data_IF_233621033769
#
_entry.id   IF_233621033769
#
_cell.length_a   1.000
_cell.length_b   1.000
_cell.length_c   1.000
_cell.angle_alpha   90.00
_cell.angle_beta   90.00
_cell.angle_gamma   90.00
#
_symmetry.space_group_name_H-M   'P 1'
#
loop_
_entity.id
_entity.type
_entity.pdbx_description
1 polymer ?
#
# COMPACT_ATOMS: atom_id res chain seq x y z
N UNK A 1 17.98 -15.72 14.24
CA UNK A 1 17.71 -15.80 13.10
C UNK A 1 17.15 -15.77 12.09
N UNK A 2 16.04 -16.51 12.33
CA UNK A 2 14.43 -15.84 11.10
C UNK A 2 14.13 -14.37 10.83
N UNK A 3 14.29 -13.46 11.86
CA UNK A 3 14.13 -11.67 12.13
C UNK A 3 15.07 -11.57 11.24
N UNK A 4 16.61 -11.57 11.21
CA UNK A 4 17.50 -11.08 10.74
C UNK A 4 17.05 -11.40 9.29
N UNK A 5 17.12 -12.74 8.99
CA UNK A 5 17.05 -13.01 7.07
C UNK A 5 15.55 -12.41 6.42
N UNK A 6 14.63 -12.22 7.53
CA UNK A 6 13.47 -11.41 7.22
C UNK A 6 13.91 -9.91 6.61
N UNK A 7 14.63 -9.29 7.30
CA UNK A 7 15.28 -7.90 7.54
C UNK A 7 16.02 -7.65 6.60
N UNK A 8 17.32 -8.60 6.28
CA UNK A 8 18.31 -8.80 4.81
C UNK A 8 17.34 -8.89 3.78
N UNK A 9 16.42 -9.66 3.64
CA UNK A 9 15.36 -9.65 2.37
C UNK A 9 14.94 -8.55 1.98
N UNK A 10 14.61 -7.84 2.75
CA UNK A 10 13.59 -6.48 2.87
C UNK A 10 14.97 -5.15 2.92
N UNK A 11 16.11 -5.28 3.28
CA UNK A 11 17.26 -4.37 2.70
C UNK A 11 17.74 -4.65 1.64
N UNK A 12 17.60 -5.77 0.95
CA UNK A 12 18.00 -5.87 -0.38
C UNK A 12 16.76 -6.03 -1.45
N UNK A 13 16.07 -6.23 -1.27
CA UNK A 13 14.42 -6.04 -2.55
C UNK A 13 13.74 -4.79 -2.43
N UNK A 14 13.76 -4.56 -1.25
CA UNK A 14 12.97 -2.53 -0.97
C UNK A 14 13.62 -2.14 -2.23
N UNK A 15 15.15 -1.39 -2.09
CA UNK A 15 15.66 -0.06 -2.89
C UNK A 15 14.95 -0.04 -3.80
N UNK A 16 14.80 -0.98 -4.77
CA UNK A 16 14.41 -0.23 -6.04
C UNK A 16 13.03 -0.14 -6.00
N UNK A 17 12.06 -1.20 -5.40
CA UNK A 17 10.55 -1.07 -5.04
C UNK A 17 9.96 -0.58 -4.50
N UNK A 18 11.00 1.29 -4.20
CA UNK A 18 10.25 2.36 -2.86
C UNK A 18 9.34 2.74 -3.53
N UNK A 19 9.43 3.34 -4.70
CA UNK A 19 8.30 4.43 -5.74
C UNK A 19 7.29 3.16 -6.28
N UNK A 20 7.27 1.90 -6.52
CA UNK A 20 6.60 0.53 -6.60
C UNK A 20 5.29 0.62 -5.98
N UNK A 21 5.81 0.70 -4.63
CA UNK A 21 4.95 0.77 -3.66
C UNK A 21 3.81 1.42 -3.16
N UNK A 22 4.40 2.77 -3.57
CA UNK A 22 3.85 4.11 -3.11
C UNK A 22 2.94 4.00 -4.42
N UNK A 23 3.29 3.52 -5.19
CA UNK A 23 2.16 3.51 -6.96
C UNK A 23 1.50 3.03 -6.91
N UNK A 24 1.36 1.62 -6.35
CA UNK A 24 0.71 0.19 -6.31
C UNK A 24 -0.50 0.55 -5.09
N UNK A 25 -0.15 1.59 -3.93
CA UNK A 25 -0.77 1.83 -2.97
C UNK A 25 -1.98 3.41 -3.60
N UNK A 26 -1.42 3.86 -4.51
CA UNK A 26 -2.16 4.95 -5.35
C UNK A 26 -2.61 4.04 -6.19
N UNK A 27 -2.36 3.00 -6.89
CA UNK A 27 -3.52 2.49 -7.94
C UNK A 27 -4.73 1.74 -7.46
N UNK A 28 -4.04 0.79 -5.78
CA UNK A 28 -5.59 0.34 -5.28
C UNK A 28 -6.42 1.52 -4.65
N UNK A 29 -5.84 2.52 -4.04
CA UNK A 29 -6.64 3.45 -3.56
C UNK A 29 -7.46 4.62 -5.10
N UNK A 30 -7.22 4.41 -5.81
CA UNK A 30 -8.12 4.87 -7.12
C UNK A 30 -9.32 3.68 -7.25
N UNK A 31 -8.45 2.37 -7.63
CA UNK A 31 -9.52 1.43 -7.70
C UNK A 31 -10.66 0.87 -6.27
N UNK A 32 -10.41 1.42 -5.53
CA UNK A 32 -10.86 1.49 -4.30
C UNK A 32 -12.23 2.67 -4.25
N UNK A 33 -11.88 3.88 -4.63
CA UNK A 33 -13.04 4.82 -5.05
C UNK A 33 -13.67 4.48 -6.10
N UNK A 34 -13.52 4.24 -7.05
CA UNK A 34 -14.19 3.30 -8.24
C UNK A 34 -15.06 2.23 -7.95
N UNK A 35 -15.01 1.46 -6.90
CA UNK A 35 -15.76 0.52 -6.60
C UNK A 35 -16.93 0.95 -5.52
N UNK A 36 -16.28 1.73 -4.57
CA UNK A 36 -16.68 3.14 -3.99
C UNK A 36 -18.44 3.48 -4.55
N UNK A 37 -17.82 3.98 -5.57
CA UNK A 37 -18.45 5.01 -6.56
C UNK A 37 -20.07 3.91 -7.63
N UNK A 38 -19.62 2.85 -7.24
CA UNK A 38 -20.25 1.29 -8.22
C UNK A 38 -21.29 1.13 -6.77
N UNK A 39 -20.51 1.06 -5.57
CA UNK A 39 -21.86 0.66 -4.32
C UNK A 39 -22.52 1.71 -4.69
N UNK A 40 -22.42 3.22 -4.71
CA UNK A 40 -23.38 4.13 -4.48
C UNK A 40 -24.81 4.24 -5.49
N UNK A 41 -24.07 3.53 -6.57
CA UNK A 41 -24.67 3.98 -7.74
C UNK A 41 -25.81 2.49 -7.94
N UNK A 42 -25.25 1.33 -7.12
CA UNK A 42 -25.73 0.07 -7.31
C UNK A 42 -27.13 -0.25 -6.05
N UNK A 43 -27.69 1.05 -5.54
CA UNK A 43 -28.20 0.80 -4.29
C UNK A 43 -27.54 0.43 -3.20
N UNK A 44 -26.45 0.88 -2.39
CA UNK A 44 -25.72 0.05 -1.60
C UNK A 44 -25.90 -1.13 -1.52
N UNK A 45 -25.33 -1.75 -2.39
CA UNK A 45 -24.53 -3.13 -2.16
C UNK A 45 -23.26 -3.69 -1.21
N UNK A 46 -24.29 -4.10 0.33
CA UNK A 46 -23.72 -5.16 0.83
C UNK A 46 -21.85 -5.27 0.83
N UNK A 47 -22.31 -5.85 -0.36
CA UNK A 47 -20.88 -6.97 -0.77
C UNK A 47 -19.79 -6.11 -1.20
N UNK A 48 -20.17 -4.99 -2.27
CA UNK A 48 -19.59 -4.17 -2.93
C UNK A 48 -19.00 -3.05 -1.69
N UNK A 49 -19.58 -2.58 -0.67
CA UNK A 49 -19.00 -2.11 0.30
C UNK A 49 -18.20 -2.45 1.21
N UNK A 50 -18.43 -3.67 1.05
CA UNK A 50 -16.84 -4.69 2.19
C UNK A 50 -16.14 -4.83 1.30
N UNK A 51 -15.67 -4.76 -0.36
CA UNK A 51 -15.15 -5.18 -0.99
C UNK A 51 -13.93 -3.33 -1.00
N UNK A 52 -14.75 -2.75 -1.44
CA UNK A 52 -14.46 -1.34 -1.41
C UNK A 52 -13.34 -0.59 -0.16
N UNK A 53 -13.58 -0.78 0.94
CA UNK A 53 -13.46 -1.09 2.62
C UNK A 53 -12.48 -1.89 2.85
N UNK A 54 -12.05 -3.08 2.26
CA UNK A 54 -11.19 -3.79 2.54
C UNK A 54 -9.79 -3.29 1.40
N UNK A 55 -10.38 -3.17 0.15
CA UNK A 55 -9.55 -2.37 -1.07
C UNK A 55 -8.89 -0.89 -0.03
N UNK A 56 -9.71 -0.20 0.63
CA UNK A 56 -9.14 0.95 0.92
C UNK A 56 -7.90 0.46 1.85
N UNK A 57 -8.70 -0.09 2.94
CA UNK A 57 -7.47 -0.28 4.26
C UNK A 57 -5.68 -0.97 3.72
N UNK A 58 -6.46 -2.09 2.61
CA UNK A 58 -5.13 -2.65 1.93
C UNK A 58 -4.07 -1.81 1.06
N UNK A 59 -4.90 -0.32 0.63
CA UNK A 59 -3.72 0.82 -0.28
C UNK A 59 -3.29 1.46 1.18
N UNK A 60 -4.17 1.88 1.79
CA UNK A 60 -3.17 2.85 3.02
C UNK A 60 -2.24 2.46 3.55
N UNK A 61 -2.42 0.56 3.96
CA UNK A 61 -1.16 -0.09 4.83
C UNK A 61 -0.17 0.05 3.98
N UNK A 62 0.12 -0.41 2.34
CA UNK A 62 0.50 -0.39 1.54
C UNK A 62 1.47 1.49 1.67
N UNK A 63 0.40 2.15 1.06
CA UNK A 63 0.72 3.60 1.36
C UNK A 63 1.96 4.08 2.27
N UNK A 64 1.23 3.90 3.26
CA UNK A 64 2.21 4.16 4.71
C UNK A 64 3.38 3.24 4.96
N UNK A 65 3.54 2.14 4.54
CA UNK A 65 4.77 1.51 4.67
C UNK A 65 5.88 1.36 3.44
N UNK A 66 5.19 2.18 2.21
CA UNK A 66 5.81 2.82 1.25
C UNK A 66 6.63 4.47 1.82
N UNK A 67 5.55 4.86 2.45
CA UNK A 67 6.31 6.45 3.18
C UNK A 67 7.53 5.89 4.06
N UNK A 68 7.27 5.51 5.25
CA UNK A 68 8.36 4.66 6.16
C UNK A 68 9.54 4.37 5.32
N UNK A 69 9.66 3.25 4.42
CA UNK A 69 10.20 2.86 3.76
C UNK A 69 11.36 4.44 3.38
N UNK A 70 10.45 5.12 2.32
CA UNK A 70 11.05 6.57 1.66
C UNK A 70 12.11 7.15 2.97
N UNK A 71 11.45 7.45 3.73
CA UNK A 71 11.89 8.21 5.37
C UNK A 71 12.57 7.26 5.72
N UNK A 72 12.79 5.90 6.02
CA UNK A 72 14.01 5.22 6.68
C UNK A 72 15.17 5.39 5.85
N UNK A 73 14.84 5.57 4.51
CA UNK A 73 16.09 5.43 3.38
C UNK A 73 16.69 6.53 3.49
N UNK A 74 16.00 7.32 3.51
CA UNK A 74 16.44 8.83 3.02
C UNK A 74 16.96 9.37 3.98
N UNK A 75 17.19 8.91 5.20
CA UNK A 75 18.32 9.72 6.35
C UNK A 75 19.53 8.80 6.13
N UNK A 76 19.71 7.48 5.61
CA UNK A 76 20.77 6.59 5.58
C UNK A 76 21.45 6.98 4.30
N UNK A 77 21.42 7.79 3.36
CA UNK A 77 22.24 8.24 2.08
C UNK A 77 22.65 9.64 2.64
N UNK A 78 22.29 10.67 3.64
CA UNK A 78 23.24 11.53 3.89
C UNK A 78 24.05 11.51 4.89
N UNK A 79 24.95 10.43 5.30
CA UNK A 79 26.13 10.28 5.95
C UNK A 79 27.11 9.50 4.74
#
# INVERSE_FOLDING_TARGET
>A
MWLANLLNWFRVNIPPRRGILIFLAVLLLVLSLAVHLVYFASGQNLWLGVCGFSLLHIALIMGFLGVLLSEALGKGYRE
#
